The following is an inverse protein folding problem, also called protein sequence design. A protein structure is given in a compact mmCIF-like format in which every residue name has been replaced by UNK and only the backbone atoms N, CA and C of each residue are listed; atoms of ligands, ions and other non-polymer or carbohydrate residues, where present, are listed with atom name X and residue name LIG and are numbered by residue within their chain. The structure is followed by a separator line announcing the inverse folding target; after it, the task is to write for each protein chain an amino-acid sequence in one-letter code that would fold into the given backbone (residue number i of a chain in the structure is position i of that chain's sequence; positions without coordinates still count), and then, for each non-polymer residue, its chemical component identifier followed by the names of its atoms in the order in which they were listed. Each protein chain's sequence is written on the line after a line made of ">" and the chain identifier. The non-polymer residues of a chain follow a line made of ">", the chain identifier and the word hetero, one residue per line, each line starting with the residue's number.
data_IF_742382305294
#
_entry.id   IF_742382305294
#
_cell.length_a   1.000
_cell.length_b   1.000
_cell.length_c   1.000
_cell.angle_alpha   90.00
_cell.angle_beta   90.00
_cell.angle_gamma   90.00
#
_symmetry.space_group_name_H-M   'P 1'
#
loop_
_entity.id
_entity.type
_entity.pdbx_description
1 polymer ?
#
# COMPACT_ATOMS: atom_id res chain seq x y z
N UNK A 1 -8.02 60.23 -36.26
CA UNK A 1 -7.57 59.66 -35.15
C UNK A 1 -7.98 58.81 -34.59
N UNK A 2 -6.73 57.53 -34.20
CA UNK A 2 -6.84 56.16 -34.09
C UNK A 2 -7.29 55.98 -32.32
N UNK A 3 -8.25 55.13 -32.23
CA UNK A 3 -8.79 55.38 -30.72
C UNK A 3 -8.17 54.34 -30.76
N UNK A 4 -7.63 54.16 -29.61
CA UNK A 4 -6.70 52.33 -29.15
C UNK A 4 -7.38 51.50 -28.60
N UNK A 5 -6.96 50.42 -28.46
CA UNK A 5 -8.00 48.99 -28.11
C UNK A 5 -8.22 49.44 -26.39
N UNK A 6 -9.37 49.08 -25.91
CA UNK A 6 -9.45 49.01 -24.27
C UNK A 6 -8.75 48.18 -23.68
N UNK A 7 -7.81 48.43 -22.51
CA UNK A 7 -7.12 47.58 -21.55
C UNK A 7 -8.05 46.81 -20.67
N UNK A 8 -8.50 45.55 -20.77
CA UNK A 8 -9.30 45.05 -20.05
C UNK A 8 -7.78 44.26 -18.95
N UNK A 9 -7.83 45.15 -17.67
CA UNK A 9 -7.20 44.31 -16.52
C UNK A 9 -7.95 43.34 -16.26
N UNK A 10 -7.69 42.09 -16.69
CA UNK A 10 -8.15 40.78 -15.80
C UNK A 10 -6.95 40.20 -15.00
N UNK A 11 -6.33 40.29 -14.51
CA UNK A 11 -5.88 39.12 -13.39
C UNK A 11 -6.19 37.80 -13.30
N UNK A 12 -6.21 37.01 -14.25
CA UNK A 12 -7.44 35.54 -13.89
C UNK A 12 -6.46 34.09 -13.96
N UNK A 13 -6.19 33.61 -12.69
CA UNK A 13 -5.44 32.72 -12.30
C UNK A 13 -5.76 31.71 -13.32
N UNK A 14 -4.54 30.79 -13.46
CA UNK A 14 -4.84 29.51 -14.27
C UNK A 14 -5.92 28.75 -13.75
N UNK A 15 -6.45 27.58 -14.27
CA UNK A 15 -7.41 26.95 -13.72
C UNK A 15 -7.39 26.17 -12.79
N UNK A 16 -8.31 26.30 -11.48
CA UNK A 16 -8.01 25.68 -10.26
C UNK A 16 -8.02 23.83 -11.10
N UNK A 17 -6.77 23.25 -10.71
CA UNK A 17 -7.00 21.76 -10.40
C UNK A 17 -7.25 22.14 -8.86
N UNK A 18 -8.66 20.90 -9.24
CA UNK A 18 -9.27 20.83 -7.65
C UNK A 18 -8.21 19.83 -7.18
N UNK A 19 -6.80 20.56 -6.57
CA UNK A 19 -6.35 19.74 -5.44
C UNK A 19 -6.70 19.01 -4.73
N UNK A 20 -7.01 17.31 -4.49
CA UNK A 20 -7.95 17.04 -3.74
C UNK A 20 -6.30 17.04 -2.77
N UNK A 21 -6.64 17.73 -1.99
CA UNK A 21 -5.64 18.02 -0.10
C UNK A 21 -6.95 16.53 0.35
N UNK A 22 -6.33 15.39 -0.02
CA UNK A 22 -6.50 14.61 1.00
C UNK A 22 -5.50 14.87 2.84
N UNK A 23 -6.41 15.76 3.06
CA UNK A 23 -6.10 16.21 4.53
C UNK A 23 -5.99 14.61 5.65
N UNK A 24 -5.18 14.35 5.29
CA UNK A 24 -4.41 13.61 6.93
C UNK A 24 -3.04 13.76 6.64
N UNK A 25 -3.21 14.60 8.09
CA UNK A 25 -1.48 15.12 8.21
C UNK A 25 -0.48 14.29 8.53
N UNK A 26 -0.16 13.15 7.75
CA UNK A 26 0.65 12.17 7.55
C UNK A 26 1.95 12.35 6.35
N UNK A 27 2.92 13.20 6.95
CA UNK A 27 3.68 12.78 5.59
C UNK A 27 3.72 11.49 5.52
N UNK A 28 4.03 11.08 3.99
CA UNK A 28 3.99 9.54 3.84
C UNK A 28 5.49 9.35 4.74
N UNK A 29 5.55 8.88 5.60
CA UNK A 29 7.16 8.28 6.30
C UNK A 29 6.89 6.78 5.47
N UNK A 30 6.12 6.15 4.98
CA UNK A 30 6.35 5.19 4.37
C UNK A 30 5.24 4.47 3.36
N UNK A 31 5.50 4.25 2.78
CA UNK A 31 4.46 3.57 1.51
C UNK A 31 4.17 2.26 2.09
N UNK A 32 3.42 1.89 2.61
CA UNK A 32 3.05 0.00 3.02
C UNK A 32 1.89 0.18 1.98
N UNK A 33 2.04 -1.59 1.23
CA UNK A 33 1.13 -1.82 1.08
C UNK A 33 0.75 -3.55 1.50
N UNK A 34 -0.66 -3.96 1.99
CA UNK A 34 -0.91 -4.90 3.07
C UNK A 34 -0.32 -5.56 1.73
N UNK A 35 0.42 -7.26 2.66
CA UNK A 35 0.88 -8.47 1.92
C UNK A 35 -0.57 -9.38 1.92
N UNK A 36 -1.25 -9.35 0.48
CA UNK A 36 -2.21 -10.17 -0.05
C UNK A 36 -2.04 -11.95 0.56
N UNK A 37 -0.74 -12.19 0.79
CA UNK A 37 -0.28 -13.49 0.21
C UNK A 37 -0.82 -13.99 1.76
N UNK A 38 -0.51 -13.00 2.67
CA UNK A 38 -0.81 -13.31 4.10
C UNK A 38 -2.06 -12.48 4.89
N UNK A 39 -2.62 -11.57 3.97
CA UNK A 39 -3.58 -10.72 4.03
C UNK A 39 -2.92 -10.07 5.22
N UNK A 40 -2.14 -9.47 5.83
CA UNK A 40 -1.84 -8.83 6.94
C UNK A 40 -1.36 -9.10 7.66
N UNK A 41 -1.12 -10.85 8.13
CA UNK A 41 -1.74 -11.22 9.72
C UNK A 41 0.37 -11.61 9.70
N UNK A 42 1.13 -11.30 8.65
CA UNK A 42 2.27 -11.87 8.53
C UNK A 42 3.00 -13.21 8.37
N UNK A 43 2.05 -14.13 8.61
CA UNK A 43 2.22 -15.82 8.97
C UNK A 43 1.24 -16.61 7.76
N UNK A 44 1.28 -17.52 7.55
CA UNK A 44 0.48 -18.87 7.22
C UNK A 44 0.47 -19.53 7.94
N UNK A 45 -0.65 -20.30 7.67
CA UNK A 45 -1.14 -21.20 8.82
C UNK A 45 -1.12 -22.76 7.70
N UNK A 46 -0.45 -23.63 7.86
CA UNK A 46 -0.07 -24.81 7.07
C UNK A 46 -0.61 -25.91 7.91
N UNK A 47 -1.19 -26.77 7.11
CA UNK A 47 -1.89 -27.92 7.88
C UNK A 47 -1.02 -29.22 7.12
N UNK A 48 -0.26 -29.59 8.82
CA UNK A 48 0.38 -30.74 8.47
C UNK A 48 -0.28 -32.40 8.84
N UNK A 49 0.32 -33.17 7.91
CA UNK A 49 -0.16 -34.67 8.46
C UNK A 49 1.00 -35.45 8.84
N UNK A 50 1.09 -36.18 9.94
CA UNK A 50 2.52 -36.53 10.76
C UNK A 50 1.84 -38.35 10.83
N UNK A 51 2.73 -38.98 10.68
CA UNK A 51 2.64 -40.44 10.66
C UNK A 51 3.20 -41.19 11.59
N UNK A 52 2.94 -41.66 12.96
CA UNK A 52 3.70 -41.94 14.59
C UNK A 52 4.04 -43.42 13.68
N UNK A 53 5.21 -44.20 14.08
CA UNK A 53 6.01 -45.27 13.93
C UNK A 53 4.94 -46.49 13.77
N UNK A 54 3.39 -46.40 14.74
CA UNK A 54 2.29 -46.77 14.72
C UNK A 54 1.45 -47.13 13.88
N UNK A 55 1.83 -46.35 12.52
CA UNK A 55 1.03 -46.29 11.51
C UNK A 55 -0.47 -45.42 12.06
N UNK A 56 -0.33 -44.34 13.03
CA UNK A 56 -1.58 -44.17 13.66
C UNK A 56 -0.97 -42.30 12.60
N UNK A 57 -2.37 -41.87 11.96
CA UNK A 57 -2.09 -40.28 11.42
C UNK A 57 -3.09 -39.66 11.91
N UNK A 58 -1.76 -38.72 12.33
CA UNK A 58 -2.65 -37.32 13.22
C UNK A 58 -2.60 -35.82 12.17
N UNK A 59 -3.15 -34.69 12.18
CA UNK A 59 -2.94 -33.70 11.53
C UNK A 59 -3.06 -32.65 12.67
N UNK A 60 -2.30 -31.58 12.17
CA UNK A 60 -2.06 -30.35 13.21
C UNK A 60 -2.28 -28.86 12.36
N UNK A 61 -1.82 -28.00 12.57
CA UNK A 61 -1.64 -26.72 12.18
C UNK A 61 -0.28 -25.79 12.62
N UNK A 62 0.42 -25.55 11.34
CA UNK A 62 1.88 -24.98 11.96
C UNK A 62 1.68 -23.61 11.57
N UNK A 63 2.11 -22.74 12.38
CA UNK A 63 2.19 -20.84 11.56
C UNK A 63 3.20 -21.00 11.20
N UNK A 64 3.73 -20.46 9.97
CA UNK A 64 4.89 -19.94 9.93
C UNK A 64 4.94 -18.44 9.43
N UNK A 65 6.12 -17.87 9.21
CA UNK A 65 6.18 -16.67 8.59
C UNK A 65 5.75 -16.24 7.22
N UNK A 66 5.02 -15.56 6.67
CA UNK A 66 4.80 -15.03 5.39
C UNK A 66 6.13 -15.41 4.32
N UNK A 67 6.87 -15.92 3.65
CA UNK A 67 7.92 -16.15 2.93
C UNK A 67 7.87 -14.68 1.81
N UNK A 68 6.76 -14.56 1.43
CA UNK A 68 6.60 -13.09 0.46
C UNK A 68 6.85 -12.10 1.30
N UNK A 69 6.15 -11.74 2.49
CA UNK A 69 6.86 -10.46 3.42
C UNK A 69 7.51 -10.66 3.94
N UNK A 70 8.41 -11.85 5.20
CA UNK A 70 8.84 -12.30 5.76
C UNK A 70 8.29 -12.05 7.05
N UNK A 71 7.49 -12.44 7.46
CA UNK A 71 6.81 -11.75 8.41
C UNK A 71 5.92 -10.22 9.24
N UNK A 72 6.15 -9.68 8.21
CA UNK A 72 6.11 -8.01 8.23
C UNK A 72 4.45 -7.92 8.48
N UNK A 73 3.41 -8.84 6.98
CA UNK A 73 2.65 -8.40 6.69
C UNK A 73 2.23 -7.45 6.23
N UNK A 74 2.97 -6.55 6.04
CA UNK A 74 3.40 -5.61 4.58
C UNK A 74 4.83 -5.53 4.30
N UNK A 75 4.44 -4.78 2.81
CA UNK A 75 5.18 -4.73 2.03
C UNK A 75 6.17 -3.24 1.20
N UNK A 76 7.13 -3.43 1.76
CA UNK A 76 7.77 -1.78 1.80
C UNK A 76 7.45 -1.12 0.66
N UNK A 77 7.27 -0.21 -0.11
CA UNK A 77 7.00 0.47 -1.35
C UNK A 77 9.09 0.62 -1.33
N UNK A 78 9.57 0.46 -2.39
CA UNK A 78 10.49 1.09 -2.79
C UNK A 78 10.00 2.53 -3.22
N UNK A 79 10.94 3.53 -2.91
CA UNK A 79 10.77 4.74 -2.68
C UNK A 79 11.44 5.15 -4.43
N UNK A 80 10.80 4.71 -5.53
CA UNK A 80 11.10 5.90 -6.65
C UNK A 80 11.41 7.51 -6.08
N UNK A 81 12.80 8.05 -6.03
CA UNK A 81 12.46 9.41 -6.28
C UNK A 81 12.32 9.94 -7.60
N UNK A 82 11.16 10.47 -8.00
CA UNK A 82 11.32 10.97 -8.83
C UNK A 82 12.24 11.91 -9.37
#
# INVERSE_FOLDING_TARGET
>A
MTIGPPQHNRTGGAPSAHRHDYATGMSPRELKTLCLTCQGQGQLVIARAHLSRSGRVTADTEATDCWYCKGEGWLRQAITRA
#
